data_IF_655702178403
#
_entry.id   IF_655702178403
#
_cell.length_a   1.000
_cell.length_b   1.000
_cell.length_c   1.000
_cell.angle_alpha   90.00
_cell.angle_beta   90.00
_cell.angle_gamma   90.00
#
_symmetry.space_group_name_H-M   'P 1'
#
loop_
_entity.id
_entity.type
_entity.pdbx_description
1 polymer ?
#
# COMPACT_ATOMS: atom_id res chain seq x y z
N UNK A 1 12.78 -13.58 -6.34
CA UNK A 1 12.96 -14.64 -6.59
C UNK A 1 12.55 -15.75 -6.08
N UNK A 2 12.34 -16.88 -7.10
CA UNK A 2 11.11 -17.65 -6.91
C UNK A 2 11.18 -18.40 -5.46
N UNK A 3 9.92 -19.21 -4.63
CA UNK A 3 10.44 -20.11 -4.29
C UNK A 3 9.81 -21.30 -4.56
N UNK A 4 11.24 -22.08 -5.28
CA UNK A 4 11.44 -23.39 -5.91
C UNK A 4 10.64 -24.30 -5.30
N UNK A 5 10.57 -24.27 -3.93
CA UNK A 5 10.54 -24.92 -3.27
C UNK A 5 8.74 -25.43 -2.97
N UNK A 6 8.34 -23.96 -2.57
CA UNK A 6 6.80 -24.16 -2.68
C UNK A 6 6.33 -24.67 -4.22
N UNK A 7 6.96 -23.88 -5.62
CA UNK A 7 6.61 -24.69 -6.67
C UNK A 7 6.09 -25.82 -7.01
N UNK A 8 7.67 -26.87 -6.54
CA UNK A 8 7.68 -27.76 -6.55
C UNK A 8 6.92 -29.32 -5.81
N UNK A 9 6.23 -28.43 -4.27
CA UNK A 9 5.24 -29.07 -3.61
C UNK A 9 3.71 -28.74 -4.05
N UNK A 10 3.76 -27.88 -4.57
CA UNK A 10 2.11 -27.44 -4.99
C UNK A 10 1.97 -28.16 -6.64
N UNK A 11 2.90 -28.64 -7.21
CA UNK A 11 2.94 -29.04 -8.40
C UNK A 11 3.24 -31.16 -7.91
N UNK A 12 3.45 -31.67 -6.82
CA UNK A 12 3.99 -33.01 -6.77
C UNK A 12 2.84 -34.09 -7.79
N UNK A 13 1.76 -33.68 -7.76
CA UNK A 13 0.68 -34.74 -9.03
C UNK A 13 1.38 -34.56 -10.48
N UNK A 14 2.17 -33.77 -10.95
CA UNK A 14 2.96 -33.38 -12.05
C UNK A 14 4.42 -33.36 -12.59
N UNK A 15 5.13 -34.11 -11.27
CA UNK A 15 6.62 -34.71 -11.05
C UNK A 15 6.44 -35.84 -12.51
N UNK A 16 7.21 -36.14 -12.89
CA UNK A 16 7.73 -37.75 -12.96
C UNK A 16 9.00 -38.33 -12.46
N UNK A 17 9.11 -39.52 -12.35
CA UNK A 17 10.08 -40.34 -12.48
C UNK A 17 11.42 -39.95 -13.47
N UNK A 18 12.37 -39.36 -13.05
CA UNK A 18 13.72 -39.06 -13.84
C UNK A 18 14.76 -40.17 -13.35
N UNK A 19 14.97 -41.32 -14.26
CA UNK A 19 16.40 -42.04 -13.97
C UNK A 19 18.00 -41.40 -14.94
N UNK A 20 18.12 -40.64 -13.85
CA UNK A 20 19.69 -39.92 -13.68
C UNK A 20 21.11 -41.28 -14.07
N UNK A 21 21.93 -41.01 -15.09
CA UNK A 21 23.02 -41.45 -14.70
C UNK A 21 23.99 -41.15 -13.66
N UNK A 22 23.91 -39.47 -13.39
CA UNK A 22 24.41 -39.05 -11.97
C UNK A 22 23.56 -39.38 -10.83
N UNK A 23 23.97 -39.51 -9.84
CA UNK A 23 23.01 -39.45 -8.55
C UNK A 23 23.65 -38.07 -7.93
N UNK A 24 23.89 -37.25 -8.03
CA UNK A 24 24.14 -35.57 -7.71
C UNK A 24 23.27 -35.02 -8.80
N UNK A 25 21.82 -34.39 -8.20
CA UNK A 25 21.11 -33.30 -8.86
C UNK A 25 21.59 -32.57 -9.07
N UNK A 26 22.53 -31.80 -9.08
CA UNK A 26 23.27 -30.63 -9.31
C UNK A 26 24.49 -30.92 -10.02
N UNK A 27 24.80 -32.05 -10.79
CA UNK A 27 25.88 -31.98 -11.98
C UNK A 27 24.79 -32.71 -13.46
N UNK A 28 23.47 -32.84 -13.30
CA UNK A 28 23.15 -33.27 -14.27
C UNK A 28 22.82 -32.19 -15.91
N UNK A 29 23.35 -31.19 -15.59
CA UNK A 29 23.13 -29.88 -16.88
C UNK A 29 23.57 -30.65 -18.11
N UNK A 30 24.12 -31.39 -18.40
CA UNK A 30 25.30 -32.12 -19.37
C UNK A 30 23.85 -33.41 -20.29
N UNK A 31 23.66 -34.39 -19.44
CA UNK A 31 22.08 -35.08 -19.67
C UNK A 31 20.47 -33.93 -19.64
N UNK A 32 20.29 -32.95 -19.21
CA UNK A 32 19.34 -32.70 -19.32
C UNK A 32 19.06 -31.90 -20.70
N UNK A 33 20.47 -31.30 -21.40
CA UNK A 33 20.92 -30.53 -22.35
C UNK A 33 20.55 -28.74 -21.45
N UNK A 34 20.78 -28.58 -20.05
CA UNK A 34 20.46 -27.40 -19.63
C UNK A 34 21.18 -26.98 -18.53
N UNK A 35 20.89 -25.52 -18.04
CA UNK A 35 21.86 -24.85 -17.51
C UNK A 35 21.74 -24.62 -15.87
N UNK A 36 22.29 -24.94 -15.10
CA UNK A 36 22.30 -25.50 -13.88
C UNK A 36 21.71 -23.56 -13.21
N UNK A 37 20.62 -23.46 -13.09
CA UNK A 37 20.16 -21.69 -12.53
C UNK A 37 20.63 -21.67 -10.63
N UNK A 38 19.64 -22.84 -10.06
CA UNK A 38 19.71 -22.66 -8.67
C UNK A 38 20.25 -24.07 -8.38
N UNK A 39 21.68 -24.47 -7.49
CA UNK A 39 21.38 -26.11 -6.72
C UNK A 39 20.61 -25.84 -6.03
N UNK A 40 20.65 -26.93 -5.56
CA UNK A 40 20.44 -27.73 -4.23
C UNK A 40 21.29 -27.77 -3.07
N UNK A 41 20.84 -26.91 -2.11
CA UNK A 41 21.75 -26.91 -1.24
C UNK A 41 21.40 -28.27 0.09
N UNK A 42 20.50 -28.69 0.19
CA UNK A 42 20.37 -29.62 1.27
C UNK A 42 19.00 -30.95 0.50
N UNK A 43 19.41 -32.22 0.81
CA UNK A 43 18.40 -32.91 -0.14
C UNK A 43 17.05 -33.05 0.00
N UNK A 44 16.46 -32.20 -0.08
CA UNK A 44 14.83 -32.40 0.74
C UNK A 44 14.58 -30.52 -0.37
N UNK A 45 15.48 -29.49 -0.63
CA UNK A 45 15.87 -28.79 -1.86
C UNK A 45 15.66 -28.80 -3.33
N UNK A 46 14.93 -28.18 -4.07
CA UNK A 46 14.98 -28.68 -5.61
C UNK A 46 16.55 -28.09 -5.94
N UNK A 47 16.90 -28.56 -6.87
CA UNK A 47 17.63 -27.98 -8.07
C UNK A 47 17.06 -27.70 -9.43
N UNK A 48 17.50 -26.47 -9.73
CA UNK A 48 16.70 -25.91 -10.85
C UNK A 48 17.39 -25.71 -12.66
N UNK A 49 17.03 -26.27 -13.35
CA UNK A 49 18.36 -25.95 -14.67
C UNK A 49 16.99 -24.95 -15.78
N UNK A 50 17.81 -24.64 -16.67
CA UNK A 50 17.48 -23.45 -17.46
C UNK A 50 17.27 -24.49 -18.71
N UNK A 51 16.20 -24.63 -19.38
CA UNK A 51 16.24 -25.67 -20.83
C UNK A 51 15.67 -24.36 -21.99
N UNK A 52 16.02 -23.79 -22.00
CA UNK A 52 15.23 -22.41 -22.80
C UNK A 52 13.69 -21.51 -22.49
N UNK A 53 12.56 -22.88 -23.06
CA UNK A 53 10.99 -22.07 -22.79
C UNK A 53 10.84 -22.45 -21.50
N UNK A 54 11.85 -23.50 -20.58
CA UNK A 54 10.93 -24.37 -19.64
C UNK A 54 11.92 -24.29 -18.65
N UNK A 55 11.76 -24.24 -17.83
CA UNK A 55 12.99 -25.13 -16.31
C UNK A 55 12.19 -26.22 -15.91
N UNK A 56 13.21 -26.58 -15.62
CA UNK A 56 13.34 -28.25 -15.21
C UNK A 56 13.77 -27.84 -13.37
N UNK A 57 13.09 -28.44 -12.66
CA UNK A 57 12.91 -28.83 -11.27
C UNK A 57 13.54 -30.27 -10.55
N UNK A 58 14.47 -30.68 -10.26
CA UNK A 58 14.80 -32.31 -9.76
C UNK A 58 14.73 -31.43 -8.30
N UNK A 59 14.87 -32.85 -7.51
CA UNK A 59 14.38 -33.21 -6.12
C UNK A 59 14.51 -34.43 -5.81
N UNK A 60 14.63 -34.98 -5.15
CA UNK A 60 14.40 -36.33 -4.32
C UNK A 60 13.55 -36.47 -3.23
N UNK A 61 11.99 -36.72 -4.19
CA UNK A 61 11.33 -37.49 -3.14
C UNK A 61 10.26 -38.74 -3.73
N UNK A 62 10.83 -39.96 -2.81
CA UNK A 62 10.90 -41.28 -2.73
C UNK A 62 11.52 -41.86 -4.87
N UNK A 63 12.92 -41.24 -4.47
CA UNK A 63 13.47 -41.51 -5.84
C UNK A 63 14.03 -39.99 -6.56
N UNK A 64 14.82 -39.65 -7.62
CA UNK A 64 14.51 -38.50 -8.30
C UNK A 64 13.45 -38.22 -9.38
N UNK A 65 12.87 -37.35 -9.08
CA UNK A 65 11.75 -36.64 -9.78
C UNK A 65 12.44 -35.30 -10.49
N UNK A 66 11.32 -35.12 -11.68
CA UNK A 66 11.68 -33.94 -12.72
C UNK A 66 10.33 -33.25 -12.58
N UNK A 67 10.49 -31.76 -12.46
CA UNK A 67 9.03 -31.38 -12.70
C UNK A 67 9.33 -30.14 -14.17
N UNK A 68 8.93 -30.45 -15.02
CA UNK A 68 9.02 -29.53 -15.86
C UNK A 68 7.83 -28.28 -15.89
N UNK A 69 8.38 -27.02 -15.68
CA UNK A 69 7.53 -25.61 -15.92
C UNK A 69 7.94 -24.48 -16.96
N UNK A 70 7.47 -24.73 -17.94
CA UNK A 70 7.10 -23.63 -18.63
C UNK A 70 7.20 -21.96 -18.37
N UNK A 71 8.56 -21.90 -19.42
CA UNK A 71 8.45 -20.17 -18.47
C UNK A 71 7.39 -18.96 -18.67
N UNK A 72 6.63 -19.69 -19.88
CA UNK A 72 5.50 -18.69 -20.53
C UNK A 72 4.21 -19.19 -19.65
N UNK A 73 4.48 -20.42 -18.34
CA UNK A 73 3.25 -20.42 -17.66
C UNK A 73 3.70 -19.67 -15.98
N UNK A 74 4.79 -19.31 -15.32
CA UNK A 74 5.14 -18.34 -14.55
C UNK A 74 4.45 -17.01 -14.52
N UNK A 75 2.67 -16.86 -14.24
CA UNK A 75 2.36 -15.80 -14.02
C UNK A 75 2.25 -15.49 -12.26
N UNK A 76 2.57 -13.95 -11.88
CA UNK A 76 2.33 -13.87 -10.50
C UNK A 76 1.19 -12.49 -11.10
N UNK A 77 -0.10 -12.74 -10.65
CA UNK A 77 -1.62 -12.26 -10.90
C UNK A 77 -1.75 -11.74 -9.63
N UNK A 78 -1.62 -10.40 -9.64
CA UNK A 78 -2.23 -9.63 -8.49
C UNK A 78 -3.77 -8.45 -8.92
N UNK A 79 -4.59 -8.83 -7.89
CA UNK A 79 -5.82 -7.98 -8.19
C UNK A 79 -6.18 -7.56 -6.63
N UNK A 80 -6.58 -6.04 -7.27
CA UNK A 80 -6.49 -5.09 -6.03
C UNK A 80 -7.24 -3.52 -6.43
N UNK A 81 -8.10 -3.53 -4.71
CA UNK A 81 -9.19 -2.25 -5.48
C UNK A 81 -8.25 -1.07 -4.77
N UNK A 82 -8.06 0.21 -5.67
CA UNK A 82 -7.46 1.30 -5.54
C UNK A 82 -8.36 2.65 -5.26
N UNK A 83 -8.56 2.74 -4.11
CA UNK A 83 -9.59 3.88 -3.43
C UNK A 83 -9.46 5.34 -3.84
N UNK A 84 -7.63 5.40 -4.15
CA UNK A 84 -7.42 6.36 -4.28
C UNK A 84 -6.84 6.70 -5.32
N UNK A 85 -6.57 6.12 -6.51
CA UNK A 85 -6.39 6.34 -7.83
C UNK A 85 -6.43 8.02 -8.66
N UNK A 86 -5.39 8.55 -9.01
CA UNK A 86 -5.69 9.81 -9.28
C UNK A 86 -6.45 10.63 -10.30
N UNK A 87 -7.37 9.22 -10.99
CA UNK A 87 -8.33 9.80 -12.07
C UNK A 87 -10.05 9.81 -10.85
N UNK A 88 -10.44 8.35 -10.87
CA UNK A 88 -11.30 7.46 -10.07
C UNK A 88 -10.95 6.29 -9.46
N UNK A 89 -11.73 5.61 -8.54
CA UNK A 89 -11.22 4.89 -8.00
C UNK A 89 -11.61 3.47 -8.61
N UNK A 90 -10.86 2.74 -8.63
CA UNK A 90 -10.54 1.66 -9.51
C UNK A 90 -10.06 0.17 -9.24
N UNK A 91 -10.66 -0.92 -9.72
CA UNK A 91 -9.85 -2.09 -9.88
C UNK A 91 -8.70 -2.45 -10.52
N UNK A 92 -7.90 -2.56 -9.90
CA UNK A 92 -6.40 -2.99 -10.90
C UNK A 92 -5.90 -4.66 -10.73
N UNK A 93 -5.77 -5.34 -12.19
CA UNK A 93 -5.27 -6.63 -12.59
C UNK A 93 -4.05 -6.26 -12.92
N UNK A 94 -2.77 -6.50 -11.91
CA UNK A 94 -1.73 -6.47 -12.81
C UNK A 94 -0.82 -7.85 -12.71
N UNK A 95 -0.93 -8.16 -14.07
CA UNK A 95 0.19 -9.33 -14.73
C UNK A 95 1.58 -9.07 -14.81
N UNK A 96 2.11 -10.14 -14.49
CA UNK A 96 3.61 -10.64 -14.62
C UNK A 96 4.26 -11.58 -14.87
N UNK A 97 4.98 -11.91 -16.45
CA UNK A 97 5.11 -13.22 -16.41
C UNK A 97 6.76 -13.17 -15.53
N UNK A 98 6.91 -13.78 -14.35
CA UNK A 98 8.24 -13.97 -13.74
C UNK A 98 9.11 -13.98 -14.53
N UNK A 99 9.49 -14.93 -15.42
CA UNK A 99 10.36 -15.64 -16.49
C UNK A 99 10.73 -14.83 -17.40
N UNK A 100 9.93 -14.33 -18.49
CA UNK A 100 10.30 -12.84 -19.29
C UNK A 100 10.30 -11.81 -19.03
N UNK A 101 9.89 -11.24 -17.97
CA UNK A 101 9.61 -10.01 -17.05
C UNK A 101 8.62 -9.25 -17.90
N UNK A 102 7.76 -9.78 -18.69
CA UNK A 102 6.55 -9.24 -19.24
C UNK A 102 5.79 -8.76 -18.20
N UNK A 103 5.24 -7.14 -18.14
CA UNK A 103 3.83 -7.20 -17.18
C UNK A 103 2.89 -5.92 -17.72
N UNK A 104 2.14 -6.22 -17.48
CA UNK A 104 0.74 -5.27 -18.04
C UNK A 104 -0.21 -4.84 -16.66
N UNK A 105 -0.90 -3.92 -16.87
CA UNK A 105 -2.02 -4.00 -15.72
C UNK A 105 -3.54 -3.38 -16.62
N UNK A 106 -4.32 -3.82 -16.26
CA UNK A 106 -5.48 -3.90 -16.64
C UNK A 106 -6.39 -3.33 -15.09
N UNK A 107 -6.90 -1.65 -15.79
CA UNK A 107 -7.55 -1.08 -14.99
C UNK A 107 -9.82 -0.65 -15.24
N UNK A 108 -9.94 -1.08 -14.20
CA UNK A 108 -11.47 -0.68 -14.53
C UNK A 108 -12.39 0.15 -13.39
N UNK A 109 -12.81 1.62 -13.70
CA UNK A 109 -13.39 2.32 -12.44
C UNK A 109 -14.19 1.86 -12.41
N UNK A 110 -14.38 1.92 -10.74
CA UNK A 110 -15.82 1.21 -9.58
C UNK A 110 -16.52 2.09 -9.07
N UNK A 111 -18.07 2.53 -9.57
CA UNK A 111 -18.91 3.11 -9.52
C UNK A 111 -20.03 2.04 -8.30
N UNK A 112 -20.85 3.02 -7.94
CA UNK A 112 -21.94 2.56 -6.74
C UNK A 112 -22.79 2.66 -7.44
N UNK A 113 -24.10 2.09 -7.43
CA UNK A 113 -25.18 2.85 -8.15
C UNK A 113 -26.27 3.32 -6.60
N UNK A 114 -27.28 3.54 -6.53
CA UNK A 114 -28.15 4.22 -5.72
C UNK A 114 -28.68 2.54 -4.96
N UNK A 115 -28.93 1.34 -5.20
CA UNK A 115 -29.42 0.25 -5.07
C UNK A 115 -27.84 -0.49 -4.19
N UNK A 116 -26.87 0.33 -4.17
CA UNK A 116 -25.18 0.04 -3.65
C UNK A 116 -24.88 -1.36 -3.91
N UNK A 117 -25.11 -1.67 -5.53
CA UNK A 117 -24.70 -2.18 -6.45
C UNK A 117 -23.43 -1.81 -6.88
N UNK A 118 -22.33 -2.90 -7.06
CA UNK A 118 -20.87 -2.19 -7.64
C UNK A 118 -20.71 -2.58 -8.98
N UNK A 119 -19.84 -1.35 -9.80
CA UNK A 119 -19.94 -1.35 -11.22
C UNK A 119 -18.33 -1.41 -11.41
N UNK A 120 -17.79 -2.45 -12.43
CA UNK A 120 -16.42 -2.15 -13.03
C UNK A 120 -17.15 -1.79 -14.36
N UNK A 121 -16.48 -0.48 -14.68
CA UNK A 121 -16.52 0.44 -16.09
C UNK A 121 -18.21 0.12 -16.32
N UNK A 122 -18.96 -0.78 -17.18
CA UNK A 122 -19.81 -0.90 -17.34
C UNK A 122 -20.47 -2.40 -17.35
N UNK A 123 -19.86 -2.93 -16.37
CA UNK A 123 -20.56 -4.46 -15.67
C UNK A 123 -21.02 -4.43 -14.53
N UNK A 124 -21.38 -5.21 -14.26
CA UNK A 124 -21.92 -5.49 -12.76
C UNK A 124 -20.89 -6.55 -12.08
N UNK A 125 -20.53 -5.91 -11.00
CA UNK A 125 -19.70 -6.85 -10.27
C UNK A 125 -20.63 -7.95 -9.39
N UNK A 126 -20.50 -9.26 -10.10
CA UNK A 126 -20.90 -10.65 -9.83
C UNK A 126 -19.97 -11.86 -9.64
N UNK A 127 -20.66 -12.43 -8.79
CA UNK A 127 -20.20 -14.03 -9.08
C UNK A 127 -19.96 -14.64 -10.05
N UNK A 128 -18.61 -15.32 -10.43
CA UNK A 128 -18.58 -16.17 -12.07
C UNK A 128 -18.31 -15.11 -12.94
N UNK A 129 -18.83 -13.60 -12.83
CA UNK A 129 -18.39 -13.17 -14.31
C UNK A 129 -17.54 -12.46 -14.05
N UNK A 130 -16.07 -12.39 -15.19
CA UNK A 130 -15.08 -11.82 -15.29
C UNK A 130 -15.16 -10.96 -16.32
N UNK A 131 -14.79 -10.09 -16.14
CA UNK A 131 -14.54 -8.78 -16.88
C UNK A 131 -13.83 -8.72 -18.40
N UNK A 132 -13.74 -8.33 -19.50
CA UNK A 132 -12.92 -8.59 -20.43
C UNK A 132 -11.80 -7.74 -20.29
N UNK A 133 -10.31 -8.34 -19.69
CA UNK A 133 -9.37 -7.56 -19.84
C UNK A 133 -8.17 -8.14 -21.00
N UNK A 134 -8.39 -6.95 -21.71
CA UNK A 134 -7.17 -6.62 -22.52
C UNK A 134 -6.34 -6.43 -21.95
N UNK A 135 -5.26 -7.77 -22.36
CA UNK A 135 -3.45 -7.09 -21.64
C UNK A 135 -2.77 -6.92 -23.22
N UNK A 136 -3.00 -5.91 -23.78
CA UNK A 136 -1.74 -5.58 -25.52
C UNK A 136 -0.11 -5.90 -25.43
N UNK A 137 -0.03 -5.65 -23.98
CA UNK A 137 1.28 -5.84 -23.90
C UNK A 137 2.12 -7.11 -23.79
N UNK A 138 1.26 -8.26 -23.55
CA UNK A 138 1.55 -9.01 -23.04
C UNK A 138 1.69 -10.38 -24.57
N UNK A 139 2.46 -10.81 -24.82
CA UNK A 139 2.71 -12.00 -25.88
C UNK A 139 1.59 -13.25 -25.45
N UNK A 140 1.67 -13.36 -24.13
CA UNK A 140 0.74 -14.92 -24.11
C UNK A 140 -1.06 -14.56 -23.53
N UNK A 141 -1.27 -13.66 -23.81
CA UNK A 141 -2.89 -13.39 -23.51
C UNK A 141 -3.88 -14.20 -24.45
N UNK A 142 -3.41 -14.68 -25.25
CA UNK A 142 -4.09 -16.11 -26.31
C UNK A 142 -4.03 -17.53 -25.45
N UNK A 143 -2.94 -17.42 -24.32
CA UNK A 143 -2.66 -18.80 -23.94
C UNK A 143 -3.78 -19.25 -23.09
N UNK A 144 -4.41 -20.40 -23.20
CA UNK A 144 -5.58 -21.32 -22.62
C UNK A 144 -5.10 -21.13 -20.68
N UNK A 145 -4.08 -21.38 -20.68
CA UNK A 145 -3.45 -21.57 -18.97
C UNK A 145 -3.48 -20.59 -18.52
N UNK A 146 -2.72 -19.54 -19.41
CA UNK A 146 -2.92 -17.82 -18.75
C UNK A 146 -4.34 -17.57 -18.40
N UNK A 147 -5.35 -18.30 -19.10
CA UNK A 147 -6.87 -17.45 -19.32
C UNK A 147 -7.86 -18.20 -17.55
N UNK A 148 -7.56 -19.50 -17.34
CA UNK A 148 -7.85 -20.01 -16.25
C UNK A 148 -6.97 -19.81 -15.57
N UNK A 149 -6.01 -19.27 -14.98
CA UNK A 149 -5.09 -18.68 -14.12
C UNK A 149 -5.75 -17.38 -13.49
N UNK A 150 -5.99 -16.49 -14.75
CA UNK A 150 -6.44 -15.03 -14.36
C UNK A 150 -7.92 -15.39 -13.86
N UNK A 151 -8.89 -16.43 -14.24
CA UNK A 151 -10.20 -16.26 -13.94
C UNK A 151 -10.22 -16.98 -12.59
N UNK A 152 -9.20 -17.66 -12.10
CA UNK A 152 -9.08 -18.29 -11.01
C UNK A 152 -8.38 -17.39 -9.52
N UNK A 153 -7.86 -16.65 -9.90
CA UNK A 153 -7.19 -15.44 -9.45
C UNK A 153 -8.24 -14.00 -9.53
N UNK A 154 -8.94 -14.37 -10.22
CA UNK A 154 -10.37 -13.10 -10.35
C UNK A 154 -11.53 -14.03 -8.93
N UNK A 155 -11.78 -14.87 -9.21
CA UNK A 155 -12.58 -15.35 -8.83
C UNK A 155 -12.16 -15.65 -7.01
N UNK A 156 -11.29 -15.42 -6.96
CA UNK A 156 -10.60 -15.56 -5.58
C UNK A 156 -10.38 -14.43 -4.51
N UNK A 157 -10.08 -13.31 -5.66
CA UNK A 157 -10.32 -11.96 -5.07
C UNK A 157 -11.89 -11.24 -4.75
N UNK A 158 -12.29 -11.95 -6.14
CA UNK A 158 -13.65 -11.15 -5.72
C UNK A 158 -14.55 -10.86 -4.37
N UNK A 159 -14.75 -12.18 -3.21
CA UNK A 159 -15.00 -11.97 -2.60
C UNK A 159 -14.38 -10.69 -1.73
N UNK A 160 -13.44 -10.24 -1.75
CA UNK A 160 -12.37 -9.43 -0.80
C UNK A 160 -12.65 -7.98 -1.70
N UNK A 161 -12.66 -7.85 -2.53
CA UNK A 161 -13.10 -7.21 -3.71
C UNK A 161 -14.20 -6.18 -3.18
N UNK A 162 -15.60 -7.17 -3.42
CA UNK A 162 -16.68 -6.96 -2.91
C UNK A 162 -16.76 -6.09 -1.62
N UNK A 163 -16.29 -7.07 -0.38
CA UNK A 163 -16.14 -6.55 1.02
C UNK A 163 -15.82 -4.71 1.05
N UNK A 164 -14.07 -4.80 0.41
CA UNK A 164 -13.36 -3.35 0.28
C UNK A 164 -14.63 -2.66 -0.07
N UNK A 165 -14.79 -2.50 -1.76
CA UNK A 165 -15.80 -1.65 -2.03
C UNK A 165 -16.59 -1.39 -1.96
N UNK A 166 -17.39 -2.12 -0.63
CA UNK A 166 -18.54 -1.82 -0.23
C UNK A 166 -18.46 -1.22 1.15
N UNK A 167 -17.20 -1.45 1.92
CA UNK A 167 -16.92 -0.66 3.06
C UNK A 167 -16.50 0.76 2.66
N UNK A 168 -15.67 1.38 1.06
CA UNK A 168 -15.01 2.30 0.53
C UNK A 168 -16.45 3.41 0.60
N UNK A 169 -16.19 4.84 1.43
CA UNK A 169 -16.75 5.92 1.11
C UNK A 169 -16.37 6.89 0.11
N UNK A 170 -16.26 7.43 -0.98
CA UNK A 170 -16.07 8.40 -1.94
C UNK A 170 -15.91 9.80 -0.79
N UNK A 171 -14.65 10.22 -1.09
CA UNK A 171 -13.82 11.87 -0.11
C UNK A 171 -13.80 10.91 1.62
N UNK A 172 -13.83 9.76 1.68
CA UNK A 172 -13.24 9.76 3.01
C UNK A 172 -11.94 9.40 3.38
N UNK A 173 -11.10 9.30 2.50
CA UNK A 173 -9.48 9.11 2.51
C UNK A 173 -8.98 10.51 2.12
N UNK A 174 -9.66 11.45 1.17
CA UNK A 174 -9.61 12.77 1.07
C UNK A 174 -9.74 13.56 2.21
N UNK A 175 -10.48 13.11 3.22
CA UNK A 175 -10.68 13.64 4.06
C UNK A 175 -9.81 13.54 5.50
N UNK A 176 -9.18 12.35 5.78
CA UNK A 176 -8.59 11.35 6.41
C UNK A 176 -7.28 12.12 5.91
N UNK A 177 -6.85 11.93 4.79
CA UNK A 177 -5.41 12.97 4.24
C UNK A 177 -5.10 13.49 4.83
N UNK A 178 -6.29 14.99 4.26
CA UNK A 178 -6.28 16.83 5.06
C UNK A 178 -6.21 16.32 6.60
N UNK A 179 -6.83 15.83 7.04
CA UNK A 179 -6.70 15.84 8.72
C UNK A 179 -5.39 15.16 9.14
N UNK A 180 -4.71 14.40 8.45
CA UNK A 180 -3.34 14.22 8.74
C UNK A 180 -2.56 15.14 8.43
N UNK A 181 -2.38 15.70 7.79
CA UNK A 181 -1.45 16.70 6.98
C UNK A 181 -1.93 17.82 8.19
N UNK A 182 -2.85 18.03 8.58
CA UNK A 182 -3.50 19.30 9.68
C UNK A 182 -3.01 19.20 11.03
N UNK A 183 -2.83 17.69 11.21
CA UNK A 183 -2.52 17.69 12.65
C UNK A 183 -1.07 17.12 12.49
N UNK A 184 -0.21 16.43 11.44
CA UNK A 184 1.18 16.70 11.40
C UNK A 184 1.71 18.60 11.08
N UNK A 185 1.27 19.10 11.01
CA UNK A 185 1.23 20.70 10.95
C UNK A 185 1.28 21.23 12.13
N UNK A 186 0.24 20.96 12.86
CA UNK A 186 -0.39 21.57 14.39
C UNK A 186 0.36 20.90 15.09
N UNK A 187 1.61 19.71 15.08
CA UNK A 187 2.49 19.15 16.24
C UNK A 187 3.77 19.62 15.80
N UNK A 188 4.17 20.43 14.73
CA UNK A 188 5.37 20.55 13.86
C UNK A 188 5.11 22.51 14.79
N UNK A 189 4.01 22.73 14.97
CA UNK A 189 3.77 24.35 15.36
C UNK A 189 4.23 23.86 16.64
N UNK A 190 3.16 23.33 17.50
CA UNK A 190 3.04 22.94 18.80
C UNK A 190 4.83 22.98 18.98
N UNK A 191 5.88 22.15 18.53
CA UNK A 191 7.02 21.88 18.96
C UNK A 191 7.70 23.19 19.13
N UNK A 192 7.22 24.06 18.11
CA UNK A 192 8.17 25.18 17.84
C UNK A 192 8.05 26.12 18.92
N UNK A 193 6.66 26.18 19.40
CA UNK A 193 6.22 27.44 20.71
C UNK A 193 6.67 26.72 21.60
N UNK A 194 6.44 25.86 21.94
CA UNK A 194 7.46 24.69 23.14
C UNK A 194 8.98 25.23 23.40
N UNK A 195 9.53 25.29 22.19
CA UNK A 195 10.86 25.68 22.59
C UNK A 195 10.80 27.33 22.69
N UNK A 196 10.09 28.26 22.07
CA UNK A 196 9.78 29.62 22.48
C UNK A 196 9.03 30.07 23.04
N UNK A 197 8.36 29.30 23.87
CA UNK A 197 7.62 29.89 25.28
C UNK A 197 8.22 28.64 26.25
N UNK A 198 8.66 29.23 27.22
CA UNK A 198 9.04 28.23 28.31
C UNK A 198 7.90 28.07 29.40
N UNK A 199 7.76 26.96 30.43
CA UNK A 199 7.09 26.79 31.25
C UNK A 199 6.12 27.89 31.85
N UNK A 200 6.99 28.70 32.68
CA UNK A 200 5.94 30.10 32.78
C UNK A 200 5.34 30.89 31.40
N UNK A 201 5.91 31.32 30.58
CA UNK A 201 5.24 32.01 29.91
C UNK A 201 3.22 31.26 29.37
N UNK A 202 3.93 29.65 29.01
CA UNK A 202 2.87 29.07 28.78
C UNK A 202 1.57 29.10 30.25
N UNK A 203 2.02 28.90 31.27
CA UNK A 203 1.48 28.99 32.80
C UNK A 203 0.05 30.87 32.37
N UNK A 204 1.18 31.76 32.17
CA UNK A 204 0.35 32.95 32.15
C UNK A 204 -0.41 32.96 30.19
N UNK A 205 0.24 32.49 29.12
CA UNK A 205 -1.05 32.18 28.59
C UNK A 205 -2.05 31.85 28.57
N UNK A 206 -2.39 30.41 29.44
CA UNK A 206 -3.09 30.06 29.68
C UNK A 206 -4.34 30.65 30.90
N UNK A 207 -3.54 31.43 31.80
CA UNK A 207 -4.18 32.11 32.77
C UNK A 207 -5.04 33.25 32.11
N UNK A 208 -4.26 34.16 30.92
CA UNK A 208 -4.53 34.92 30.23
C UNK A 208 -6.29 34.74 29.25
N UNK A 209 -5.95 33.67 28.69
CA UNK A 209 -6.85 33.32 27.41
C UNK A 209 -7.73 31.73 28.66
N UNK A 210 -7.75 32.11 29.46
CA UNK A 210 -8.61 30.94 30.19
C UNK A 210 -10.15 31.62 30.06
N UNK A 211 -10.79 32.86 29.83
CA UNK A 211 -12.04 33.20 29.84
C UNK A 211 -12.49 33.46 27.93
N UNK A 212 -10.96 33.44 27.27
CA UNK A 212 -11.82 33.30 26.11
C UNK A 212 -12.06 32.58 25.35
N UNK A 213 -13.31 32.58 24.48
CA UNK A 213 -14.05 31.46 23.29
C UNK A 213 -13.53 31.94 22.05
N UNK A 214 -12.45 31.33 21.76
CA UNK A 214 -11.72 30.78 20.51
C UNK A 214 -12.26 29.90 19.75
N UNK A 215 -14.10 29.59 19.35
CA UNK A 215 -14.69 28.16 19.01
C UNK A 215 -14.43 28.40 17.45
N UNK A 216 -13.90 29.45 16.64
CA UNK A 216 -13.56 29.05 15.19
C UNK A 216 -11.65 29.71 15.07
N UNK A 217 -11.13 29.06 13.69
CA UNK A 217 -9.86 29.48 13.81
C UNK A 217 -9.37 31.11 13.57
N UNK A 218 -10.63 31.72 13.25
CA UNK A 218 -10.55 33.10 12.62
C UNK A 218 -9.88 33.66 14.34
N UNK A 219 -11.10 33.47 15.14
CA UNK A 219 -11.03 34.13 16.95
C UNK A 219 -9.76 33.89 17.37
N UNK A 220 -8.96 33.22 16.80
CA UNK A 220 -7.43 32.72 16.99
C UNK A 220 -6.62 34.36 17.00
N UNK A 221 -7.01 35.01 15.82
CA UNK A 221 -5.75 35.83 14.58
C UNK A 221 -5.93 37.25 15.79
N UNK A 222 -4.52 37.61 15.70
CA UNK A 222 -4.18 38.93 16.63
C UNK A 222 -4.52 38.53 18.08
N UNK A 223 -4.34 36.79 18.88
CA UNK A 223 -4.50 36.74 20.23
C UNK A 223 -3.55 37.29 21.19
N UNK A 224 -2.69 38.15 20.73
CA UNK A 224 -1.50 38.68 21.31
C UNK A 224 -2.55 40.13 22.08
N UNK A 225 -3.53 40.62 21.61
CA UNK A 225 -4.32 41.65 21.78
C UNK A 225 -5.16 41.74 22.91
N UNK A 226 -5.69 40.14 23.16
CA UNK A 226 -6.72 39.64 24.24
C UNK A 226 -5.49 39.65 25.75
N UNK A 227 -3.98 38.92 25.18
CA UNK A 227 -3.14 38.59 26.59
C UNK A 227 -2.67 40.08 26.57
N UNK A 228 -2.43 41.24 25.89
CA UNK A 228 -1.91 42.44 26.60
C UNK A 228 -3.03 43.09 27.33
N UNK A 229 -4.34 42.98 26.84
CA UNK A 229 -5.25 43.64 27.38
C UNK A 229 -5.98 43.39 28.61
N UNK A 230 -5.53 41.75 29.03
CA UNK A 230 -5.58 40.94 30.07
C UNK A 230 -4.72 41.50 31.37
N UNK A 231 -3.57 41.40 30.31
CA UNK A 231 -2.36 41.81 31.50
C UNK A 231 -2.62 42.94 32.19
N UNK A 232 -2.92 44.24 31.17
CA UNK A 232 -2.73 46.01 31.65
C UNK A 232 -4.04 45.85 32.57
N UNK A 233 -5.28 45.08 32.52
CA UNK A 233 -5.88 44.72 33.65
C UNK A 233 -5.47 43.95 35.00
N UNK A 234 -4.56 43.44 34.83
CA UNK A 234 -4.55 42.29 35.82
C UNK A 234 -3.36 42.21 36.65
N UNK A 235 -2.08 42.85 36.07
CA UNK A 235 -0.96 42.57 36.40
C UNK A 235 -0.46 43.88 35.86
N UNK A 236 -0.23 45.30 35.90
CA UNK A 236 0.02 46.04 35.33
C UNK A 236 1.77 46.53 35.56
N UNK A 237 2.03 45.65 36.27
CA UNK A 237 3.39 46.38 37.44
C UNK A 237 4.40 45.17 36.27
N UNK A 238 4.12 43.67 36.21
CA UNK A 238 5.07 42.96 35.26
C UNK A 238 5.34 43.51 33.75
N UNK A 239 6.81 43.07 33.60
CA UNK A 239 7.43 43.36 32.43
C UNK A 239 6.91 42.14 31.16
N UNK A 240 6.19 42.50 30.39
CA UNK A 240 5.62 41.06 29.23
C UNK A 240 5.90 41.93 27.69
N UNK A 241 7.09 42.78 27.76
CA UNK A 241 7.01 43.36 26.70
C UNK A 241 7.81 42.26 25.44
N UNK A 242 8.69 41.53 26.11
CA UNK A 242 9.02 40.09 25.50
C UNK A 242 8.07 39.34 25.13
N UNK A 243 7.31 39.11 26.22
CA UNK A 243 5.64 37.91 25.57
C UNK A 243 5.16 38.43 24.67
N UNK A 244 4.68 39.82 25.00
CA UNK A 244 3.83 40.55 23.61
C UNK A 244 4.60 40.29 22.27
N UNK A 245 5.66 40.37 22.52
CA UNK A 245 6.76 40.54 21.13
C UNK A 245 6.89 38.92 20.34
N UNK A 246 6.89 37.92 21.34
CA UNK A 246 6.93 37.00 20.67
C UNK A 246 5.97 36.28 20.21
N UNK A 247 4.29 36.65 20.71
CA UNK A 247 3.38 36.49 20.47
C UNK A 247 2.98 37.53 19.30
N UNK A 248 3.01 38.46 18.89
CA UNK A 248 2.87 39.26 17.62
C UNK A 248 4.04 38.94 16.63
N UNK A 249 5.01 37.80 16.66
CA UNK A 249 5.93 37.33 15.90
C UNK A 249 5.47 35.83 15.31
N UNK A 250 4.06 35.62 15.98
CA UNK A 250 3.54 34.21 15.05
C UNK A 250 2.99 34.57 14.10
N UNK A 251 2.56 33.52 13.32
CA UNK A 251 1.97 33.72 11.79
C UNK A 251 0.60 32.77 12.18
N UNK A 252 -0.30 32.84 11.36
CA UNK A 252 -1.88 32.27 11.89
C UNK A 252 -1.51 30.99 12.07
N UNK A 253 -1.26 30.39 11.55
CA UNK A 253 -0.97 29.00 11.98
C UNK A 253 -0.38 28.96 13.36
N UNK A 254 0.96 29.40 13.58
CA UNK A 254 1.11 29.47 15.56
C UNK A 254 0.22 30.05 16.39
N UNK A 255 -1.21 31.07 15.76
CA UNK A 255 -1.90 30.99 16.60
C UNK A 255 -2.68 30.42 16.99
N UNK A 256 -3.23 29.41 15.91
CA UNK A 256 -4.17 28.53 16.32
C UNK A 256 -3.45 27.43 17.21
N UNK A 257 -2.48 26.91 16.31
CA UNK A 257 -1.65 26.23 17.19
C UNK A 257 -1.62 26.36 18.49
N UNK A 258 -1.15 27.89 19.27
CA UNK A 258 -1.19 28.32 20.31
C UNK A 258 -2.30 27.78 21.44
N UNK A 259 -3.58 27.88 20.65
CA UNK A 259 -4.78 28.37 21.57
C UNK A 259 -5.19 26.53 21.74
N UNK A 260 -4.89 25.85 20.31
CA UNK A 260 -4.96 24.33 20.50
C UNK A 260 -4.14 23.56 21.75
N UNK A 261 -3.13 24.22 21.82
CA UNK A 261 -1.56 23.51 22.76
C UNK A 261 -2.33 24.07 24.28
N UNK A 262 -3.28 25.34 24.37
CA UNK A 262 -3.34 25.71 25.69
C UNK A 262 -4.48 25.31 26.19
N UNK A 263 -5.53 24.87 25.14
CA UNK A 263 -7.04 23.94 25.72
C UNK A 263 -6.73 22.96 25.83
N UNK A 264 -5.65 22.23 25.95
CA UNK A 264 -5.19 20.96 26.20
C UNK A 264 -4.80 20.12 27.56
#
# INVERSE_FOLDING_TARGET
>A
MYDWNTLWHTHQGYRTGYAAGQEDINQLAGELNAQLVKPAAHQSDVAVYDQGDQFLLLGHDHGLQLLSLAKHALYDIQVRFLPDSAAEPCVEVHVRNLATQEEDSWRAPVRRDEQGQVWLGKRLLAEGTMPPMPFDGLSFTDNARFRDLLYSAWQHALPRLTQEISGWRPGAAIAARSQARYQALMRFEQARLALRFGDTARQRLSLALADSDFDEASDCRGLWLHVEKWWLDHAPEEDMSELIAALRALDYAGEIALVEWLKK
#
